data_IF_748556610213
#
_entry.id   IF_748556610213
#
_cell.length_a   1.000
_cell.length_b   1.000
_cell.length_c   1.000
_cell.angle_alpha   90.00
_cell.angle_beta   90.00
_cell.angle_gamma   90.00
#
_symmetry.space_group_name_H-M   'P 1'
#
loop_
_entity.id
_entity.type
_entity.pdbx_description
1 polymer ?
#
# COMPACT_ATOMS: atom_id res chain seq x y z
N UNK A 1 3.13 -28.14 37.70
CA UNK A 1 2.40 -28.50 36.62
C UNK A 1 2.23 -27.10 35.69
N UNK A 2 1.87 -25.94 35.68
CA UNK A 2 1.61 -24.79 35.05
C UNK A 2 3.20 -24.04 34.06
N UNK A 3 4.07 -24.34 34.51
CA UNK A 3 5.27 -24.42 33.97
C UNK A 3 5.79 -24.83 33.23
N UNK A 4 5.50 -26.26 32.98
CA UNK A 4 5.83 -27.28 31.84
C UNK A 4 4.68 -26.83 30.63
N UNK A 5 3.37 -26.52 31.03
CA UNK A 5 2.54 -26.45 30.00
C UNK A 5 2.49 -25.47 29.11
N UNK A 6 3.33 -24.37 29.93
CA UNK A 6 3.98 -23.24 29.08
C UNK A 6 5.33 -23.41 28.10
N UNK A 7 6.12 -23.71 28.73
CA UNK A 7 7.40 -24.38 28.20
C UNK A 7 6.75 -24.97 26.79
N UNK A 8 6.00 -26.63 26.96
CA UNK A 8 5.14 -27.20 25.83
C UNK A 8 4.92 -26.27 24.84
N UNK A 9 3.54 -25.24 25.03
CA UNK A 9 3.33 -24.29 24.19
C UNK A 9 4.33 -23.64 23.14
N UNK A 10 4.68 -23.18 23.94
CA UNK A 10 6.22 -21.98 23.71
C UNK A 10 7.05 -22.89 22.32
N UNK A 11 7.63 -24.47 22.56
CA UNK A 11 7.93 -25.09 21.89
C UNK A 11 6.95 -25.68 20.37
N UNK A 12 5.92 -25.48 20.67
CA UNK A 12 5.07 -26.33 19.64
C UNK A 12 5.15 -24.87 18.85
N UNK A 13 4.87 -23.92 19.10
CA UNK A 13 4.90 -22.76 18.14
C UNK A 13 6.02 -22.40 17.72
N UNK A 14 7.20 -22.68 18.31
CA UNK A 14 8.14 -22.68 17.14
C UNK A 14 8.33 -23.85 16.64
N UNK A 15 8.42 -24.36 16.82
CA UNK A 15 8.15 -25.99 15.94
C UNK A 15 7.55 -26.11 14.58
N UNK A 16 6.39 -25.43 15.05
CA UNK A 16 5.13 -24.84 13.99
C UNK A 16 5.91 -24.07 13.15
N UNK A 17 6.57 -22.77 13.49
CA UNK A 17 6.72 -21.89 12.73
C UNK A 17 8.22 -21.90 11.97
N UNK A 18 8.81 -22.71 12.55
CA UNK A 18 10.04 -23.93 11.71
C UNK A 18 9.48 -24.43 10.43
N UNK A 19 8.58 -25.49 10.82
CA UNK A 19 8.00 -26.70 9.91
C UNK A 19 7.16 -25.86 8.62
N UNK A 20 6.65 -24.55 9.19
CA UNK A 20 6.22 -23.70 7.79
C UNK A 20 7.23 -22.98 7.62
N UNK A 21 7.52 -22.43 7.93
CA UNK A 21 9.24 -21.78 7.35
C UNK A 21 9.75 -22.59 6.44
N UNK A 22 9.63 -24.04 6.31
CA UNK A 22 11.07 -24.94 5.70
C UNK A 22 9.85 -25.37 4.69
N UNK A 23 8.68 -25.67 4.98
CA UNK A 23 7.67 -26.33 4.07
C UNK A 23 7.52 -25.05 3.33
N UNK A 24 7.49 -23.60 3.12
CA UNK A 24 7.31 -22.56 2.35
C UNK A 24 8.14 -21.75 1.79
N UNK A 25 9.80 -22.65 1.88
CA UNK A 25 10.52 -22.65 0.93
C UNK A 25 10.91 -23.40 0.05
N UNK A 26 9.80 -24.53 -0.22
CA UNK A 26 10.37 -26.35 -1.08
C UNK A 26 9.09 -25.18 -2.21
N UNK A 27 8.30 -24.23 -2.36
CA UNK A 27 6.83 -24.20 -3.42
C UNK A 27 7.18 -23.16 -3.89
N UNK A 28 7.96 -21.96 -4.01
CA UNK A 28 8.17 -20.81 -4.61
C UNK A 28 8.37 -20.75 -6.17
N UNK A 29 7.39 -21.48 -6.89
CA UNK A 29 7.90 -21.12 -8.08
C UNK A 29 8.44 -19.91 -8.99
N UNK A 30 9.46 -20.53 -9.79
CA UNK A 30 10.59 -19.15 -10.22
C UNK A 30 9.02 -18.04 -11.14
N UNK A 31 9.05 -17.02 -10.46
CA UNK A 31 8.21 -15.96 -10.33
C UNK A 31 8.70 -15.28 -12.20
N UNK A 32 7.83 -15.08 -12.80
CA UNK A 32 8.01 -14.44 -13.86
C UNK A 32 8.64 -12.97 -13.70
N UNK A 33 9.40 -12.84 -14.49
CA UNK A 33 10.16 -11.36 -14.53
C UNK A 33 9.71 -10.68 -15.69
N UNK A 34 9.25 -9.56 -15.85
CA UNK A 34 8.65 -8.50 -16.45
C UNK A 34 9.82 -7.63 -17.32
N UNK A 35 9.86 -7.58 -18.16
CA UNK A 35 10.97 -6.32 -19.19
C UNK A 35 10.67 -4.74 -19.14
N UNK A 36 9.57 -4.84 -18.63
CA UNK A 36 8.47 -3.04 -18.73
C UNK A 36 7.37 -3.38 -17.92
N UNK A 37 7.07 -2.36 -17.48
CA UNK A 37 6.23 -1.82 -16.59
C UNK A 37 4.90 -2.17 -17.17
N UNK A 38 4.44 -1.76 -18.49
CA UNK A 38 3.39 -2.06 -19.30
C UNK A 38 3.48 -3.52 -19.47
N UNK A 39 4.36 -4.77 -19.58
CA UNK A 39 4.12 -5.81 -19.37
C UNK A 39 3.33 -6.36 -18.14
N UNK A 40 4.19 -5.73 -17.14
CA UNK A 40 3.72 -5.94 -15.48
C UNK A 40 2.76 -5.86 -15.45
N UNK A 41 2.04 -4.52 -15.74
CA UNK A 41 0.99 -4.04 -15.42
C UNK A 41 -0.56 -4.90 -16.36
N UNK A 42 -0.17 -5.23 -18.07
CA UNK A 42 -0.87 -5.61 -18.56
C UNK A 42 -0.94 -6.71 -18.03
N UNK A 43 -0.18 -7.61 -17.36
CA UNK A 43 -0.24 -9.21 -17.15
C UNK A 43 -1.03 -9.22 -15.43
N UNK A 44 -0.95 -7.96 -14.48
CA UNK A 44 -1.71 -7.69 -13.13
C UNK A 44 -2.87 -7.53 -13.15
N UNK A 45 -3.73 -7.00 -14.10
CA UNK A 45 -4.96 -6.63 -14.47
C UNK A 45 -5.33 -7.31 -15.83
N UNK A 46 -4.84 -8.41 -16.51
CA UNK A 46 -5.38 -9.05 -17.27
C UNK A 46 -7.12 -9.75 -17.09
N UNK A 47 -7.68 -10.05 -15.76
CA UNK A 47 -8.44 -10.05 -15.56
C UNK A 47 -9.50 -9.08 -15.17
N UNK A 48 -9.16 -7.61 -15.13
CA UNK A 48 -9.74 -6.50 -14.56
C UNK A 48 -8.58 -5.53 -15.46
N UNK A 49 -9.02 -4.72 -16.67
CA UNK A 49 -8.06 -3.77 -17.29
C UNK A 49 -8.73 -2.94 -16.85
N UNK A 50 -10.07 -2.81 -16.45
CA UNK A 50 -10.42 -1.07 -16.14
C UNK A 50 -10.12 -0.62 -14.65
N UNK A 51 -9.59 -1.87 -14.39
CA UNK A 51 -9.53 -1.20 -12.57
C UNK A 51 -8.90 0.30 -12.31
N UNK A 52 -9.80 0.73 -11.47
CA UNK A 52 -9.48 2.37 -11.12
C UNK A 52 -8.02 2.27 -10.46
N UNK A 53 -7.60 1.55 -9.93
CA UNK A 53 -6.48 1.69 -9.29
C UNK A 53 -5.36 1.81 -10.17
N UNK A 54 -5.35 1.18 -11.68
CA UNK A 54 -4.48 0.47 -12.41
C UNK A 54 -3.62 1.23 -13.38
N UNK A 55 -4.22 2.67 -13.38
CA UNK A 55 -3.49 4.02 -14.16
C UNK A 55 -2.47 4.63 -12.98
N UNK A 56 -2.94 4.50 -11.82
CA UNK A 56 -1.76 5.63 -11.09
C UNK A 56 -0.93 4.70 -10.02
N UNK A 57 -1.33 3.17 -10.16
CA UNK A 57 -0.25 1.95 -10.01
C UNK A 57 0.83 1.77 -10.79
N UNK A 58 0.36 2.19 -12.28
CA UNK A 58 1.42 1.60 -13.29
C UNK A 58 2.48 3.30 -13.24
N UNK A 59 1.68 4.29 -13.08
CA UNK A 59 2.28 5.46 -13.18
C UNK A 59 3.38 5.66 -11.77
N UNK A 60 2.74 5.47 -10.90
CA UNK A 60 4.05 5.30 -9.79
C UNK A 60 5.16 4.36 -10.22
N UNK A 61 4.77 3.69 -10.55
CA UNK A 61 5.83 2.27 -11.08
C UNK A 61 6.58 3.17 -12.46
N UNK A 62 6.39 3.58 -13.15
CA UNK A 62 6.99 4.70 -14.33
C UNK A 62 7.52 5.82 -13.93
N UNK A 63 7.41 6.15 -12.69
CA UNK A 63 7.89 7.83 -12.49
C UNK A 63 9.12 7.00 -11.78
N UNK A 64 9.54 6.12 -11.30
CA UNK A 64 11.02 5.41 -10.49
C UNK A 64 11.78 4.83 -11.94
N UNK A 65 11.12 4.94 -12.86
CA UNK A 65 11.80 4.12 -14.10
C UNK A 65 13.03 3.08 -14.29
N UNK A 66 11.98 2.11 -13.56
CA UNK A 66 12.91 0.46 -14.15
C UNK A 66 14.12 0.62 -12.76
N UNK A 67 14.45 1.36 -11.55
CA UNK A 67 15.05 1.66 -10.63
C UNK A 67 14.97 0.41 -9.60
N UNK A 68 15.59 -0.36 -8.64
CA UNK A 68 15.63 -0.40 -7.51
C UNK A 68 14.95 0.21 -6.40
N UNK A 69 13.63 -0.17 -5.57
CA UNK A 69 13.01 0.86 -4.94
C UNK A 69 12.84 -0.05 -3.67
N UNK A 70 12.54 0.91 -2.46
CA UNK A 70 11.85 0.39 -1.36
C UNK A 70 10.29 0.81 -1.46
N UNK A 71 9.44 -0.37 -0.95
CA UNK A 71 8.32 -0.35 -1.13
C UNK A 71 7.70 -0.12 0.17
N UNK A 72 6.91 0.60 0.68
CA UNK A 72 6.05 1.01 1.91
C UNK A 72 4.56 0.77 1.45
N UNK A 73 3.49 -0.55 2.02
CA UNK A 73 2.21 -0.06 1.87
C UNK A 73 1.84 -0.27 3.18
N UNK A 74 0.88 -0.07 3.34
CA UNK A 74 -0.34 0.09 4.56
C UNK A 74 -1.97 -0.04 3.57
N UNK A 75 -2.31 -1.29 4.62
CA UNK A 75 -3.26 -2.17 4.00
C UNK A 75 -3.01 -2.71 3.05
N UNK A 76 -2.94 -4.12 3.42
CA UNK A 76 -2.63 -5.16 1.90
C UNK A 76 -4.12 -5.82 1.58
N UNK A 77 -4.03 -6.53 0.27
CA UNK A 77 -5.57 -7.35 0.36
C UNK A 77 -6.12 -6.28 -0.33
N UNK A 78 -5.90 -4.97 -0.72
CA UNK A 78 -6.87 -4.22 -1.51
C UNK A 78 -7.83 -5.11 -2.54
N UNK A 79 -9.25 -4.81 -2.72
CA UNK A 79 -10.28 -5.35 -3.36
C UNK A 79 -10.33 -5.19 -4.48
N UNK A 80 -9.41 -6.52 -5.18
CA UNK A 80 -9.03 -6.78 -6.82
C UNK A 80 -7.70 -5.84 -7.04
N UNK A 81 -7.21 -4.93 -6.51
CA UNK A 81 -6.10 -4.29 -7.36
C UNK A 81 -4.84 -4.94 -6.66
N UNK A 82 -4.87 -6.19 -5.44
CA UNK A 82 -3.53 -6.61 -5.29
C UNK A 82 -2.56 -6.09 -5.19
N UNK A 83 -2.14 -4.81 -4.62
CA UNK A 83 -1.11 -4.49 -4.90
C UNK A 83 0.19 -4.38 -4.13
N UNK A 84 -0.26 -5.61 -3.41
CA UNK A 84 1.05 -6.10 -2.54
C UNK A 84 1.77 -7.13 -3.78
N UNK A 85 1.32 -7.85 -4.76
CA UNK A 85 1.48 -8.79 -5.44
C UNK A 85 2.28 -8.47 -6.28
N UNK A 86 1.57 -6.56 -6.88
CA UNK A 86 1.97 -5.90 -8.16
C UNK A 86 3.50 -5.48 -8.01
N UNK A 87 3.60 -4.71 -6.74
CA UNK A 87 4.49 -4.40 -6.19
C UNK A 87 5.48 -5.46 -5.94
N UNK A 88 5.14 -6.97 -5.29
CA UNK A 88 6.13 -7.87 -5.56
C UNK A 88 6.74 -8.05 -6.77
N UNK A 89 6.01 -8.21 -7.80
CA UNK A 89 6.47 -8.76 -9.17
C UNK A 89 7.54 -7.75 -9.58
N UNK A 90 7.02 -6.39 -9.62
CA UNK A 90 7.93 -5.44 -9.52
C UNK A 90 9.09 -5.34 -9.05
N UNK A 91 9.48 -5.59 -7.87
CA UNK A 91 10.76 -5.88 -7.15
C UNK A 91 11.41 -7.03 -7.46
N UNK A 92 10.63 -8.31 -7.97
CA UNK A 92 10.99 -9.37 -8.34
C UNK A 92 11.90 -8.84 -9.86
N UNK A 93 11.44 -8.33 -10.48
CA UNK A 93 11.97 -7.90 -11.70
C UNK A 93 12.84 -7.27 -12.41
N UNK A 94 13.00 -5.58 -11.41
CA UNK A 94 13.76 -4.82 -11.16
C UNK A 94 14.31 -4.36 -10.22
N UNK A 95 14.12 -5.36 -9.05
CA UNK A 95 15.00 -4.93 -7.53
C UNK A 95 14.47 -3.82 -6.50
N UNK A 96 15.12 -4.23 -5.28
CA UNK A 96 14.25 -3.63 -4.32
C UNK A 96 13.59 -4.43 -3.63
N UNK A 97 12.78 -4.08 -2.51
CA UNK A 97 12.10 -5.09 -0.88
C UNK A 97 10.25 -3.96 -0.85
N UNK A 98 9.43 -5.25 -0.61
CA UNK A 98 8.56 -4.33 0.15
C UNK A 98 8.41 -4.63 1.42
N UNK A 99 7.91 -3.77 2.10
CA UNK A 99 7.26 -4.20 3.41
C UNK A 99 5.64 -3.47 2.82
N UNK A 100 4.73 -4.78 3.46
CA UNK A 100 3.26 -4.31 3.39
C UNK A 100 3.03 -4.67 5.34
N UNK A 101 2.36 -4.00 5.17
CA UNK A 101 2.37 -3.84 6.83
C UNK A 101 -0.11 -3.96 6.84
N UNK A 102 -0.45 -5.17 7.64
CA UNK A 102 -2.15 -4.59 7.61
C UNK A 102 -2.27 -5.19 8.88
N UNK A 103 -3.34 -4.67 10.19
CA UNK A 103 -3.24 -5.12 11.29
C UNK A 103 -4.81 -6.66 11.28
N UNK A 104 -4.67 -7.20 10.16
CA UNK A 104 -5.51 -8.04 10.11
C UNK A 104 -4.60 -9.18 9.28
N UNK A 105 -4.28 -10.32 10.94
CA UNK A 105 -3.46 -11.55 9.89
C UNK A 105 -3.89 -12.30 8.66
N UNK A 106 -5.42 -12.66 8.93
CA UNK A 106 -5.76 -13.73 7.67
C UNK A 106 -4.69 -13.03 6.09
N UNK A 107 -5.00 -11.92 5.58
CA UNK A 107 -4.36 -11.34 4.78
C UNK A 107 -3.37 -11.32 4.50
N UNK A 108 -2.75 -10.95 6.02
CA UNK A 108 -0.78 -11.54 5.91
C UNK A 108 -0.27 -13.06 5.67
N UNK A 109 -1.43 -13.70 6.25
CA UNK A 109 -0.89 -15.49 5.95
C UNK A 109 -0.89 -15.69 4.47
N UNK A 110 -2.17 -14.97 3.90
CA UNK A 110 -2.32 -15.40 2.32
C UNK A 110 -1.63 -15.15 1.61
N UNK A 111 -0.97 -13.59 1.25
CA UNK A 111 -0.13 -13.35 1.07
C UNK A 111 1.06 -13.46 0.85
N UNK A 112 1.64 -14.02 2.44
CA UNK A 112 2.90 -14.41 2.58
C UNK A 112 3.51 -15.31 1.73
N UNK A 113 2.42 -16.79 1.61
CA UNK A 113 2.19 -17.61 0.38
C UNK A 113 2.24 -17.50 -1.17
N UNK A 114 2.48 -15.95 -1.18
CA UNK A 114 2.19 -15.50 -2.93
C UNK A 114 2.97 -14.84 -3.38
N UNK A 115 3.91 -14.06 -2.12
CA UNK A 115 5.22 -13.06 -2.40
C UNK A 115 6.19 -13.71 -2.39
N UNK A 116 7.53 -12.95 -3.15
CA UNK A 116 8.10 -13.35 -2.83
C UNK A 116 9.37 -13.34 -1.51
N UNK A 117 10.56 -13.44 -1.46
CA UNK A 117 11.59 -13.18 -0.47
C UNK A 117 11.64 -11.60 -0.22
N UNK A 118 11.72 -11.02 -1.52
CA UNK A 118 12.01 -9.40 -1.45
C UNK A 118 10.68 -9.12 -0.55
N UNK A 119 9.38 -9.50 -0.57
CA UNK A 119 8.17 -8.80 0.35
C UNK A 119 8.16 -9.77 1.94
N UNK A 120 8.23 -8.71 2.41
CA UNK A 120 7.99 -8.85 3.93
C UNK A 120 7.19 -8.51 4.47
N UNK A 121 5.96 -9.27 5.00
CA UNK A 121 4.61 -8.99 5.72
C UNK A 121 4.68 -8.50 7.46
N UNK A 122 4.40 -7.75 7.51
CA UNK A 122 4.22 -7.10 8.80
C UNK A 122 2.47 -7.09 9.75
N UNK A 123 1.93 -7.95 10.46
CA UNK A 123 0.91 -7.68 11.35
C UNK A 123 1.13 -7.01 12.50
N UNK A 124 0.58 -5.71 12.19
CA UNK A 124 0.69 -4.56 12.60
C UNK A 124 -0.45 -3.31 12.68
N UNK A 125 -0.67 -2.35 13.23
CA UNK A 125 -1.02 -1.05 12.86
C UNK A 125 0.14 -0.46 12.27
N UNK A 126 -0.37 0.02 11.26
CA UNK A 126 -0.04 0.86 10.31
C UNK A 126 1.08 2.31 10.98
N UNK A 127 0.26 2.82 11.98
CA UNK A 127 1.36 3.79 12.26
C UNK A 127 2.04 3.56 13.12
N UNK A 128 2.18 2.53 14.29
CA UNK A 128 3.18 2.12 15.02
C UNK A 128 4.20 1.07 14.09
N UNK A 129 3.58 0.82 12.93
CA UNK A 129 5.00 0.26 12.05
C UNK A 129 5.66 1.52 11.32
N UNK A 130 4.84 2.40 10.99
CA UNK A 130 5.53 3.64 10.01
C UNK A 130 6.65 3.87 10.96
N UNK A 131 5.88 4.44 12.27
CA UNK A 131 7.01 5.13 13.68
C UNK A 131 8.64 4.54 13.71
N UNK A 132 7.92 2.69 13.85
CA UNK A 132 9.71 2.26 14.05
C UNK A 132 10.31 2.05 12.66
N UNK A 133 9.99 2.45 11.49
CA UNK A 133 10.34 2.49 10.23
C UNK A 133 11.30 3.90 10.15
N UNK A 134 10.93 4.90 11.10
CA UNK A 134 11.59 6.04 10.80
C UNK A 134 12.83 6.11 11.85
N UNK A 135 12.34 5.24 12.88
CA UNK A 135 13.76 4.94 13.99
C UNK A 135 14.92 3.96 13.23
N UNK A 136 14.90 3.39 12.03
CA UNK A 136 15.86 2.56 11.39
C UNK A 136 16.62 3.09 10.13
N UNK A 137 15.50 4.69 10.25
CA UNK A 137 16.10 4.78 8.68
C UNK A 137 17.07 5.31 8.02
N UNK A 138 18.55 4.88 8.66
CA UNK A 138 20.15 4.99 8.34
C UNK A 138 20.27 4.22 7.30
N UNK A 139 19.97 3.44 6.46
CA UNK A 139 19.73 2.25 5.46
C UNK A 139 18.68 2.30 3.92
N UNK A 140 18.13 3.83 3.79
CA UNK A 140 17.14 3.66 2.31
C UNK A 140 18.02 4.73 1.56
N UNK A 141 18.84 4.25 1.08
CA UNK A 141 19.77 4.97 -0.38
C UNK A 141 18.64 4.76 -1.42
N UNK A 142 18.19 3.89 -1.94
CA UNK A 142 17.18 3.73 -2.72
C UNK A 142 15.78 4.53 -2.63
N UNK A 143 15.10 5.26 -3.93
CA UNK A 143 13.94 5.66 -3.68
C UNK A 143 12.67 4.78 -2.88
N UNK A 144 12.13 5.39 -2.51
CA UNK A 144 11.15 4.86 -1.75
C UNK A 144 10.08 5.48 -2.59
N UNK A 145 8.32 4.41 -2.59
CA UNK A 145 7.16 4.63 -2.41
C UNK A 145 6.64 3.87 -1.55
N UNK A 146 5.83 4.94 -0.77
CA UNK A 146 4.72 4.81 0.20
C UNK A 146 3.68 4.85 -0.19
N UNK A 147 2.90 4.01 -0.29
CA UNK A 147 1.44 3.53 -0.90
C UNK A 147 0.94 3.59 0.43
N UNK A 148 -0.74 4.30 0.52
CA UNK A 148 -1.69 4.41 1.95
C UNK A 148 -2.54 4.04 1.26
N UNK A 149 -3.44 2.66 2.03
CA UNK A 149 -4.20 1.80 1.72
C UNK A 149 -4.83 1.46 2.87
N UNK A 150 -4.60 1.79 4.28
CA UNK A 150 -4.68 0.86 5.45
C UNK A 150 -6.14 0.79 5.79
N UNK A 151 -7.13 2.17 5.73
CA UNK A 151 -7.84 2.17 6.82
C UNK A 151 -9.32 2.54 5.43
N UNK A 152 -10.55 1.81 5.33
CA UNK A 152 -11.42 1.53 4.31
C UNK A 152 -11.94 3.17 4.70
N UNK A 153 -12.84 3.80 3.78
CA UNK A 153 -13.25 5.04 3.91
C UNK A 153 -14.74 4.64 4.01
N UNK A 154 -15.45 5.13 5.31
CA UNK A 154 -16.64 5.39 4.92
C UNK A 154 -17.43 6.93 4.32
N UNK A 155 -18.25 6.65 3.10
CA UNK A 155 -18.31 7.54 2.26
C UNK A 155 -19.33 8.36 3.21
N UNK A 156 -19.94 7.62 3.85
CA UNK A 156 -21.05 8.83 4.98
C UNK A 156 -20.27 9.76 6.02
N UNK A 157 -19.39 8.91 6.35
CA UNK A 157 -18.59 9.69 7.05
C UNK A 157 -17.20 9.88 6.96
N UNK A 158 -16.23 10.39 5.67
CA UNK A 158 -15.02 9.80 5.66
C UNK A 158 -14.13 10.49 6.84
N UNK A 159 -14.16 11.76 7.87
CA UNK A 159 -13.45 12.29 8.24
C UNK A 159 -12.35 11.29 8.66
N UNK A 160 -12.77 10.27 9.66
CA UNK A 160 -11.90 9.17 10.05
C UNK A 160 -10.44 8.80 9.29
N UNK A 161 -11.09 8.07 7.68
CA UNK A 161 -9.88 7.92 6.77
C UNK A 161 -9.32 9.36 6.40
N UNK A 162 -9.73 10.02 6.41
CA UNK A 162 -8.98 11.34 6.19
C UNK A 162 -7.92 12.11 7.20
N UNK A 163 -8.45 11.66 8.52
CA UNK A 163 -7.46 12.13 9.14
C UNK A 163 -6.38 10.87 9.71
N UNK A 164 -6.65 9.82 9.65
CA UNK A 164 -5.71 8.42 9.23
C UNK A 164 -5.11 8.66 8.44
N UNK A 165 -5.37 8.86 7.02
CA UNK A 165 -4.89 8.48 5.93
C UNK A 165 -3.47 9.93 6.15
N UNK A 166 -3.76 11.56 6.70
CA UNK A 166 -3.02 12.23 6.73
C UNK A 166 -2.01 12.03 7.99
N UNK A 167 -2.21 11.33 8.96
CA UNK A 167 -1.39 10.88 9.94
C UNK A 167 -0.38 9.38 9.77
N UNK A 168 -0.60 9.14 8.85
CA UNK A 168 0.63 8.04 8.23
C UNK A 168 1.45 9.22 7.66
N UNK A 169 0.61 9.98 6.69
CA UNK A 169 1.49 10.92 5.50
C UNK A 169 2.32 11.61 6.22
N UNK A 170 2.10 12.58 7.01
CA UNK A 170 2.51 12.90 8.14
C UNK A 170 3.91 12.03 9.65
N UNK A 171 3.72 11.06 9.31
CA UNK A 171 4.84 10.02 9.99
C UNK A 171 6.05 9.86 8.95
N UNK A 172 5.65 9.42 8.03
CA UNK A 172 6.83 9.23 6.95
C UNK A 172 7.17 10.62 6.14
N UNK A 173 6.57 11.62 6.72
CA UNK A 173 7.03 12.91 5.62
C UNK A 173 8.85 13.37 6.12
N UNK A 174 9.44 12.83 7.55
CA UNK A 174 10.30 13.07 7.60
C UNK A 174 11.60 12.11 6.86
N UNK A 175 11.16 11.05 6.16
CA UNK A 175 11.62 9.82 5.70
C UNK A 175 11.73 10.01 3.98
N UNK A 176 10.58 11.03 3.73
CA UNK A 176 10.47 11.20 2.15
C UNK A 176 11.93 12.18 1.49
N UNK A 177 12.41 11.81 0.33
CA UNK A 177 13.69 12.63 -0.08
C UNK A 177 13.17 12.86 -1.23
N UNK A 178 13.66 14.00 -1.76
CA UNK A 178 13.44 14.37 -3.40
C UNK A 178 13.36 12.88 -3.92
N UNK A 179 12.67 12.92 -5.23
CA UNK A 179 12.61 11.94 -6.02
C UNK A 179 11.91 10.81 -5.62
N UNK A 180 11.03 10.52 -4.27
CA UNK A 180 10.25 9.40 -3.61
C UNK A 180 9.03 9.85 -4.00
N UNK A 181 8.32 8.63 -4.05
CA UNK A 181 6.48 8.70 -4.73
C UNK A 181 5.89 8.69 -3.15
N UNK A 182 5.00 9.25 -3.00
CA UNK A 182 3.60 9.10 -2.53
C UNK A 182 2.51 8.37 -3.50
N UNK A 183 1.62 7.44 -2.86
CA UNK A 183 -0.04 6.75 -3.31
C UNK A 183 -0.91 6.68 -2.21
N UNK A 184 -1.80 7.77 -2.37
CA UNK A 184 -2.81 7.44 -1.67
C UNK A 184 -4.16 6.93 -1.78
N UNK A 185 -5.09 5.48 -1.36
CA UNK A 185 -5.45 5.12 -2.31
C UNK A 185 -7.04 5.60 -1.78
N UNK A 186 -8.26 5.28 -2.73
CA UNK A 186 -9.89 5.75 -2.22
C UNK A 186 -9.82 7.15 -2.21
N UNK A 187 -9.27 7.86 -3.19
CA UNK A 187 -9.01 9.66 -3.15
C UNK A 187 -9.41 10.20 -4.47
N UNK A 188 -11.16 9.54 -4.49
CA UNK A 188 -11.23 10.00 -6.15
C UNK A 188 -11.74 11.43 -6.16
N UNK A 189 -11.16 12.32 -7.42
CA UNK A 189 -10.65 13.70 -7.55
C UNK A 189 -12.40 14.42 -7.91
N UNK A 190 -13.45 13.41 -7.98
CA UNK A 190 -14.97 13.70 -8.41
C UNK A 190 -15.77 12.26 -8.35
N UNK A 191 -16.93 13.12 -8.46
CA UNK A 191 -18.45 12.18 -7.85
C UNK A 191 -18.47 11.10 -8.95
N UNK A 192 -17.96 11.74 -10.45
CA UNK A 192 -17.77 10.33 -11.50
C UNK A 192 -17.26 9.46 -11.58
N UNK A 193 -16.03 9.85 -11.19
CA UNK A 193 -15.12 8.64 -10.33
C UNK A 193 -15.17 7.93 -9.46
N UNK A 194 -15.76 8.53 -8.72
CA UNK A 194 -16.20 7.41 -7.37
C UNK A 194 -17.10 6.55 -7.85
N UNK A 195 -18.46 6.74 -8.74
CA UNK A 195 -19.44 6.55 -9.42
C UNK A 195 -19.13 5.15 -10.45
N UNK A 196 -17.96 4.97 -11.00
CA UNK A 196 -17.91 4.58 -11.61
C UNK A 196 -17.28 2.94 -10.82
N UNK A 197 -16.95 3.31 -9.71
CA UNK A 197 -16.04 2.13 -8.93
C UNK A 197 -16.64 1.65 -7.89
N UNK A 198 -17.83 2.76 -7.13
CA UNK A 198 -18.51 2.02 -5.91
C UNK A 198 -19.89 2.47 -6.45
N UNK A 199 -20.92 1.97 -5.52
CA UNK A 199 -22.07 1.77 -5.48
C UNK A 199 -22.85 3.82 -5.49
N UNK A 200 -23.85 3.53 -6.29
CA UNK A 200 -24.61 5.10 -6.32
C UNK A 200 -24.70 5.15 -5.15
N UNK A 201 -25.39 4.68 -3.92
CA UNK A 201 -25.40 5.00 -2.69
C UNK A 201 -23.74 5.85 -2.19
N UNK A 202 -22.62 5.24 -2.22
CA UNK A 202 -21.53 5.90 -1.60
C UNK A 202 -21.05 7.14 -2.46
N UNK A 203 -21.17 6.97 -4.09
CA UNK A 203 -21.01 8.33 -4.99
C UNK A 203 -21.81 9.57 -4.13
N UNK A 204 -23.41 9.11 -3.45
CA UNK A 204 -24.04 10.12 -3.11
C UNK A 204 -23.90 10.82 -1.95
N UNK A 205 -23.17 9.67 -0.96
CA UNK A 205 -22.74 10.22 0.07
C UNK A 205 -21.61 11.10 -0.15
N UNK A 206 -21.29 11.16 -0.92
CA UNK A 206 -19.66 11.47 -1.24
C UNK A 206 -20.17 13.03 -1.47
N UNK A 207 -20.82 12.87 -2.61
CA UNK A 207 -21.91 14.52 -3.10
C UNK A 207 -22.61 15.12 -1.97
N UNK A 208 -23.00 14.64 -0.79
CA UNK A 208 -23.37 15.32 0.51
C UNK A 208 -22.12 15.96 1.35
N UNK A 209 -20.87 15.41 1.47
CA UNK A 209 -20.35 15.80 2.28
C UNK A 209 -19.36 16.98 1.36
N UNK A 210 -19.39 17.24 -0.11
CA UNK A 210 -18.56 17.88 -0.88
C UNK A 210 -19.66 19.30 -0.67
N UNK A 211 -20.73 19.08 -0.07
CA UNK A 211 -21.25 20.76 -0.05
C UNK A 211 -20.79 21.33 1.36
N UNK A 212 -20.31 20.56 2.10
CA UNK A 212 -20.20 21.40 3.14
C UNK A 212 -18.43 21.01 3.80
N UNK A 213 -18.29 21.45 2.14
CA UNK A 213 -16.74 21.77 1.91
C UNK A 213 -15.71 20.35 2.54
N UNK A 214 -15.97 19.47 2.78
CA UNK A 214 -15.42 18.15 3.01
C UNK A 214 -15.51 17.37 1.76
N UNK A 215 -14.00 17.35 0.95
CA UNK A 215 -14.10 16.56 0.10
C UNK A 215 -13.47 15.02 0.52
N UNK A 216 -14.12 13.94 -0.05
CA UNK A 216 -14.09 12.29 0.53
C UNK A 216 -12.57 12.26 -0.19
N UNK A 217 -12.49 10.39 1.01
CA UNK A 217 -11.16 9.53 0.70
C UNK A 217 -9.79 10.37 1.36
N UNK A 218 -9.44 9.20 1.54
CA UNK A 218 -8.20 9.25 2.71
C UNK A 218 -6.64 10.07 2.35
N UNK A 219 -6.65 10.67 0.77
CA UNK A 219 -5.76 11.57 1.08
C UNK A 219 -6.31 12.86 0.23
N UNK A 220 -7.85 13.44 1.27
CA UNK A 220 -7.79 14.77 0.88
C UNK A 220 -7.42 15.62 1.41
N UNK A 221 -6.80 15.67 2.83
CA UNK A 221 -6.10 16.00 4.11
C UNK A 221 -4.66 16.26 3.39
N UNK A 222 -4.03 14.78 2.88
CA UNK A 222 -2.97 15.17 2.31
C UNK A 222 -2.54 15.90 0.99
N UNK A 223 -3.73 16.41 0.19
CA UNK A 223 -3.95 17.04 -1.20
C UNK A 223 -3.92 18.87 -0.89
N UNK A 224 -4.38 19.18 0.57
CA UNK A 224 -4.74 20.17 0.93
C UNK A 224 -3.39 20.64 1.81
N UNK A 225 -2.68 19.49 2.01
CA UNK A 225 -1.62 20.06 2.73
C UNK A 225 -0.20 20.12 1.41
N UNK A 226 -0.12 19.45 0.57
CA UNK A 226 1.05 19.01 -0.50
C UNK A 226 0.21 20.90 -1.40
N UNK A 227 -1.20 20.70 -1.36
CA UNK A 227 -1.33 22.41 -2.25
C UNK A 227 -0.50 23.88 -0.89
N UNK A 228 -0.31 23.48 0.32
CA UNK A 228 -0.46 24.86 0.45
C UNK A 228 1.11 24.53 0.56
N UNK A 229 1.80 23.54 1.21
CA UNK A 229 3.13 23.70 1.52
C UNK A 229 4.13 23.80 0.26
N UNK A 230 3.75 23.11 -1.06
CA UNK A 230 4.33 22.93 -2.03
C UNK A 230 5.04 21.90 -2.82
N UNK A 231 5.72 21.66 -1.61
CA UNK A 231 7.13 20.37 -1.49
C UNK A 231 6.64 19.24 -2.31
N UNK A 232 5.70 18.82 -2.68
CA UNK A 232 5.35 17.86 -3.56
C UNK A 232 4.65 18.08 -5.29
N UNK A 233 4.83 17.25 -6.47
CA UNK A 233 4.41 17.55 -7.63
C UNK A 233 3.09 16.38 -7.31
N UNK A 234 1.92 16.82 -7.67
CA UNK A 234 0.97 15.88 -8.28
C UNK A 234 0.96 15.59 -9.62
N UNK A 235 1.46 13.99 -9.60
CA UNK A 235 1.66 13.21 -11.30
C UNK A 235 0.67 12.92 -11.87
N UNK A 236 -0.31 12.37 -10.49
CA UNK A 236 -1.90 11.91 -10.61
C UNK A 236 -2.75 12.16 -10.41
N UNK A 237 -3.84 12.48 -10.19
CA UNK A 237 -5.10 12.40 -9.36
C UNK A 237 -6.55 12.17 -10.54
N UNK A 238 -6.63 10.61 -9.92
CA UNK A 238 -8.17 10.27 -10.43
C UNK A 238 -9.15 9.28 -9.62
N UNK A 239 -8.96 7.73 -9.27
CA UNK A 239 -9.22 7.63 -8.08
C UNK A 239 -8.36 7.59 -7.16
N UNK A 240 -6.95 7.72 -7.66
CA UNK A 240 -5.74 7.81 -6.28
C UNK A 240 -5.10 8.89 -6.71
N UNK A 241 -4.86 9.36 -5.60
CA UNK A 241 -3.42 10.57 -5.59
C UNK A 241 -2.17 9.89 -5.38
N UNK A 242 -1.54 10.70 -6.98
CA UNK A 242 -0.27 10.00 -6.81
C UNK A 242 0.68 11.66 -6.55
N UNK A 243 1.68 11.35 -5.99
CA UNK A 243 2.94 12.45 -5.60
C UNK A 243 4.19 11.90 -5.74
N UNK A 244 4.61 12.96 -6.28
CA UNK A 244 6.10 12.98 -6.03
C UNK A 244 7.13 14.03 -5.37
N UNK A 245 7.60 13.45 -4.43
CA UNK A 245 8.66 14.79 -3.81
C UNK A 245 9.74 15.57 -4.58
N UNK A 246 9.14 16.92 -4.35
CA UNK A 246 10.09 18.02 -5.26
C UNK A 246 11.60 18.00 -4.70
#
# INVERSE_FOLDING_TARGET
MKVFTKLFKSLKSRLLSLLFAEKFRKGRALREKFSSIEKLAAKHFEFNPEHPCRPTLTAALVAVNLKPVTIIETGSSAWGANSTMFFDSYVNSFGGSVNSVDIRATPMIKLTNKCSNLTTMHCNDSLKFLRKLHLSSSKFEAIKIFYFDSMDVDWSDPIPSMVYGLSEFLTVLPLVNTGDIVLVDDTPINKKILSHVQSDERADAYSKNQKYGITGGKGSLIKDYVNLYGSFEILQHDYQLLLKKK
#
